data_IF_769800980638
#
_entry.id   IF_769800980638
#
_cell.length_a   1.000
_cell.length_b   1.000
_cell.length_c   1.000
_cell.angle_alpha   90.00
_cell.angle_beta   90.00
_cell.angle_gamma   90.00
#
_symmetry.space_group_name_H-M   'P 1'
#
loop_
_entity.id
_entity.type
_entity.pdbx_description
1 polymer ?
#
# COMPACT_ATOMS: atom_id res chain seq x y z
N UNK A 1 64.81 13.01 -53.30
CA UNK A 1 64.37 12.83 -52.02
C UNK A 1 63.00 13.54 -51.68
N UNK A 2 61.98 12.81 -51.77
CA UNK A 2 60.27 13.37 -52.47
C UNK A 2 59.98 14.38 -51.45
N UNK A 3 60.08 15.36 -51.83
CA UNK A 3 59.07 16.95 -51.29
C UNK A 3 57.75 16.06 -50.90
N UNK A 4 57.18 15.90 -52.13
CA UNK A 4 55.75 15.33 -51.83
C UNK A 4 55.53 14.21 -51.04
N UNK A 5 56.45 13.40 -50.38
CA UNK A 5 56.36 12.25 -49.24
C UNK A 5 56.19 13.07 -47.57
N UNK A 6 56.81 14.34 -47.57
CA UNK A 6 57.45 15.09 -46.49
C UNK A 6 56.02 16.10 -46.50
N UNK A 7 55.08 16.34 -47.30
CA UNK A 7 54.33 17.41 -47.32
C UNK A 7 53.21 16.40 -46.80
N UNK A 8 52.84 15.00 -47.48
CA UNK A 8 51.74 13.99 -46.84
C UNK A 8 51.96 13.99 -45.36
N UNK A 9 53.46 13.59 -44.84
CA UNK A 9 53.30 13.41 -43.76
C UNK A 9 52.90 14.16 -42.36
N UNK A 10 53.90 15.68 -43.23
CA UNK A 10 52.97 16.76 -42.50
C UNK A 10 51.32 17.17 -42.30
N UNK A 11 50.94 16.76 -43.57
CA UNK A 11 49.40 16.77 -43.60
C UNK A 11 48.71 15.69 -43.07
N UNK A 12 49.55 14.22 -42.55
CA UNK A 12 48.34 13.70 -42.11
C UNK A 12 48.84 13.87 -40.36
N UNK A 13 50.35 14.55 -39.75
CA UNK A 13 50.31 15.19 -38.89
C UNK A 13 49.17 15.98 -38.38
N UNK A 14 48.92 16.89 -39.43
CA UNK A 14 48.17 17.87 -38.70
C UNK A 14 46.46 17.22 -38.60
N UNK A 15 46.03 16.03 -39.46
CA UNK A 15 44.94 15.73 -39.29
C UNK A 15 44.79 14.97 -38.18
N UNK A 16 45.86 14.14 -37.79
CA UNK A 16 45.92 13.63 -36.23
C UNK A 16 46.09 14.64 -35.38
N UNK A 17 46.47 15.89 -35.35
CA UNK A 17 46.77 17.08 -34.20
C UNK A 17 45.18 17.71 -34.19
N UNK A 18 44.07 17.59 -35.20
CA UNK A 18 43.24 17.93 -34.85
C UNK A 18 42.25 17.10 -34.25
N UNK A 19 42.46 15.65 -34.23
CA UNK A 19 41.27 14.70 -33.89
C UNK A 19 41.68 14.70 -32.11
N UNK A 20 42.48 15.48 -31.74
CA UNK A 20 42.55 15.57 -29.93
C UNK A 20 42.22 16.82 -29.76
N UNK A 21 41.03 18.06 -30.71
CA UNK A 21 40.77 18.97 -29.64
C UNK A 21 39.12 18.35 -30.05
N UNK A 22 39.10 17.48 -29.49
CA UNK A 22 37.15 17.97 -29.22
C UNK A 22 37.06 18.08 -27.80
N UNK A 23 36.61 19.56 -27.83
CA UNK A 23 36.06 19.86 -26.49
C UNK A 23 35.06 19.38 -26.40
N UNK A 24 34.65 18.22 -25.25
CA UNK A 24 33.04 18.27 -24.89
C UNK A 24 32.95 19.05 -23.56
N UNK A 25 32.41 20.49 -24.30
CA UNK A 25 32.01 20.89 -23.06
C UNK A 25 30.74 20.82 -21.88
N UNK A 26 31.85 20.05 -21.08
CA UNK A 26 30.85 19.67 -19.71
C UNK A 26 29.62 20.19 -19.77
N UNK A 27 28.40 19.77 -20.28
CA UNK A 27 27.33 19.68 -19.88
C UNK A 27 26.72 20.21 -18.07
N UNK A 28 27.23 21.63 -17.92
CA UNK A 28 26.79 22.08 -16.56
C UNK A 28 25.05 21.75 -16.61
N UNK A 29 24.73 20.93 -16.33
CA UNK A 29 23.58 20.54 -15.59
C UNK A 29 23.33 21.98 -14.31
N UNK A 30 23.06 22.91 -14.14
CA UNK A 30 22.55 23.66 -13.23
C UNK A 30 21.84 22.93 -12.18
N UNK A 31 22.16 21.86 -11.93
CA UNK A 31 21.84 20.90 -10.66
C UNK A 31 22.35 21.21 -9.58
N UNK A 32 20.94 21.92 -8.66
CA UNK A 32 20.82 22.20 -7.35
C UNK A 32 22.08 22.83 -6.55
N UNK A 33 21.08 24.39 -6.73
CA UNK A 33 21.53 25.23 -5.54
C UNK A 33 21.18 24.78 -4.09
N UNK A 34 22.24 23.98 -3.49
CA UNK A 34 21.52 23.36 -2.22
C UNK A 34 21.10 24.23 -1.57
N UNK A 35 21.33 25.64 -1.43
CA UNK A 35 20.50 26.85 -0.64
C UNK A 35 19.27 27.04 -0.47
N UNK A 36 18.55 26.57 -1.43
CA UNK A 36 16.87 27.04 -1.17
C UNK A 36 15.81 26.10 -1.77
N UNK A 37 16.11 24.46 -2.13
CA UNK A 37 15.23 23.82 -2.33
C UNK A 37 14.09 23.38 -1.07
N UNK A 38 12.64 23.99 -0.66
CA UNK A 38 11.83 24.11 -0.12
C UNK A 38 11.39 22.71 -0.36
N UNK A 39 11.36 21.75 0.62
CA UNK A 39 10.10 20.87 0.34
C UNK A 39 8.71 21.72 0.03
N UNK A 40 8.13 20.51 -0.78
CA UNK A 40 7.00 21.18 -1.31
C UNK A 40 6.02 20.72 0.05
N UNK A 41 4.83 21.57 0.28
CA UNK A 41 3.67 20.94 1.30
C UNK A 41 2.92 20.40 0.46
N UNK A 42 2.33 19.00 1.00
CA UNK A 42 1.71 17.93 -0.17
C UNK A 42 0.27 17.84 0.86
N UNK A 43 -1.13 18.69 0.17
CA UNK A 43 -2.03 18.66 0.90
C UNK A 43 -3.45 17.56 0.24
N UNK A 44 -3.83 16.77 0.95
CA UNK A 44 -4.79 15.26 0.79
C UNK A 44 -5.89 15.70 1.48
N UNK A 45 -7.09 15.94 0.93
CA UNK A 45 -8.02 15.73 2.11
C UNK A 45 -9.21 15.13 0.89
N UNK A 46 -10.66 14.46 0.96
CA UNK A 46 -11.50 14.13 1.13
C UNK A 46 -12.71 14.75 2.04
N UNK A 47 -13.34 16.06 1.40
CA UNK A 47 -14.17 16.42 2.47
C UNK A 47 -15.70 15.98 2.12
N UNK A 48 -16.60 14.75 2.48
CA UNK A 48 -17.43 14.40 2.06
C UNK A 48 -18.95 15.24 2.74
N UNK A 49 -20.16 14.56 2.00
CA UNK A 49 -21.33 15.52 2.20
C UNK A 49 -21.80 14.43 3.65
N UNK A 50 -21.32 13.54 4.38
CA UNK A 50 -22.06 12.48 5.28
C UNK A 50 -21.38 12.75 6.56
N UNK A 51 -21.86 12.37 7.74
CA UNK A 51 -21.92 13.02 9.18
C UNK A 51 -20.63 12.63 9.80
N UNK A 52 -19.80 12.06 9.13
CA UNK A 52 -18.27 11.54 9.90
C UNK A 52 -17.41 12.47 10.35
N UNK A 53 -16.25 12.04 11.16
CA UNK A 53 -15.34 12.60 11.26
C UNK A 53 -14.32 12.61 10.13
N UNK A 54 -14.39 13.72 9.40
CA UNK A 54 -13.83 14.25 8.27
C UNK A 54 -11.94 14.68 8.48
N UNK A 55 -11.42 14.01 7.47
CA UNK A 55 -9.69 13.75 7.36
C UNK A 55 -9.22 15.08 6.95
N UNK A 56 -8.06 15.42 7.11
CA UNK A 56 -7.27 15.85 6.28
C UNK A 56 -5.53 15.32 6.71
N UNK A 57 -5.21 15.21 5.27
CA UNK A 57 -3.29 15.00 5.36
C UNK A 57 -2.50 15.96 5.06
N UNK A 58 -1.34 15.98 5.50
CA UNK A 58 -0.09 16.99 5.59
C UNK A 58 0.77 16.19 5.24
N UNK A 59 1.51 17.02 4.56
CA UNK A 59 3.14 15.90 4.60
C UNK A 59 4.25 17.00 3.47
N UNK A 60 4.89 16.34 3.79
CA UNK A 60 6.11 17.13 3.05
C UNK A 60 6.98 16.61 1.60
N UNK A 61 6.89 16.56 0.33
CA UNK A 61 8.07 16.44 -0.32
C UNK A 61 9.13 15.84 0.05
N UNK A 62 9.81 14.59 0.16
CA UNK A 62 11.50 13.99 0.50
C UNK A 62 12.38 14.50 -0.94
N UNK A 63 13.17 14.81 -0.89
CA UNK A 63 14.36 14.92 -1.78
C UNK A 63 15.02 13.83 -1.28
N UNK A 64 15.04 12.58 -0.44
CA UNK A 64 15.44 11.36 0.03
C UNK A 64 15.48 10.73 -1.21
N UNK A 65 16.06 10.09 -1.84
CA UNK A 65 16.09 8.71 -2.67
C UNK A 65 16.17 7.75 -2.00
N UNK A 66 14.82 6.89 -1.52
CA UNK A 66 14.64 5.59 -1.36
C UNK A 66 15.23 4.50 -2.04
N UNK A 67 16.21 3.85 -1.60
CA UNK A 67 16.96 3.29 -2.11
C UNK A 67 16.54 1.50 -1.49
N UNK A 68 15.69 1.39 -0.98
CA UNK A 68 14.97 0.47 0.10
C UNK A 68 14.26 -0.16 -0.76
N UNK A 69 14.25 -1.51 -1.35
CA UNK A 69 13.25 -1.76 -1.68
C UNK A 69 12.53 -2.94 -0.78
N UNK A 70 11.49 -2.51 -0.45
CA UNK A 70 10.58 -2.89 0.33
C UNK A 70 10.05 -4.42 0.01
N UNK A 71 10.44 -5.44 -0.66
CA UNK A 71 9.76 -6.04 -1.81
C UNK A 71 9.99 -7.90 -1.37
N UNK A 72 10.76 -8.16 -0.31
CA UNK A 72 11.79 -9.61 -0.01
C UNK A 72 11.10 -10.39 0.90
N UNK A 73 9.57 -10.55 1.38
CA UNK A 73 9.47 -11.61 2.84
C UNK A 73 10.65 -12.86 2.90
N UNK A 74 11.13 -12.58 3.82
CA UNK A 74 11.88 -13.40 4.34
C UNK A 74 11.34 -14.54 5.98
N UNK A 75 11.30 -15.45 5.67
CA UNK A 75 10.65 -16.44 6.80
C UNK A 75 11.68 -16.18 7.77
N UNK A 76 13.05 -15.72 7.70
CA UNK A 76 14.08 -16.19 9.17
C UNK A 76 14.14 -14.86 9.85
N UNK A 77 13.27 -13.62 9.17
CA UNK A 77 13.49 -12.66 9.81
C UNK A 77 11.83 -11.96 10.57
N UNK A 78 11.74 -11.81 12.02
CA UNK A 78 10.77 -11.18 12.37
C UNK A 78 9.76 -10.23 11.25
N UNK A 79 8.41 -10.26 11.45
CA UNK A 79 7.90 -9.60 10.72
C UNK A 79 7.75 -8.22 11.32
N UNK A 80 7.74 -7.15 10.50
CA UNK A 80 8.08 -5.67 11.21
C UNK A 80 9.08 -5.08 11.94
N UNK A 81 10.22 -5.90 11.23
CA UNK A 81 11.68 -5.54 12.02
C UNK A 81 12.41 -4.41 10.85
N UNK A 82 11.95 -4.53 9.58
CA UNK A 82 12.52 -3.72 8.55
C UNK A 82 12.04 -2.79 8.69
N UNK A 83 13.03 -1.44 7.90
CA UNK A 83 12.71 -0.04 8.07
C UNK A 83 11.17 0.37 6.84
N UNK A 84 10.16 0.76 7.05
CA UNK A 84 9.09 0.98 6.44
C UNK A 84 9.42 2.22 5.55
N UNK A 85 9.09 2.37 4.31
CA UNK A 85 9.46 3.72 3.12
C UNK A 85 8.53 4.64 4.45
N UNK A 86 9.08 6.03 4.79
CA UNK A 86 8.86 7.13 5.40
C UNK A 86 9.01 7.86 4.48
N UNK A 87 7.17 8.59 4.59
CA UNK A 87 6.87 9.88 4.50
C UNK A 87 7.34 11.08 5.58
N UNK A 88 8.01 12.20 4.84
CA UNK A 88 8.24 12.90 6.01
C UNK A 88 6.43 13.48 6.14
N UNK A 89 5.94 13.50 7.58
CA UNK A 89 4.58 14.09 7.81
C UNK A 89 4.40 15.59 8.09
N UNK A 90 4.16 16.62 7.85
CA UNK A 90 3.97 17.86 7.97
C UNK A 90 3.22 18.15 10.07
N UNK A 91 4.00 17.92 11.04
CA UNK A 91 3.34 17.95 12.07
C UNK A 91 2.76 19.46 12.73
N UNK A 92 1.55 19.52 13.84
CA UNK A 92 1.72 20.67 14.57
C UNK A 92 1.31 21.59 14.10
N UNK A 93 0.67 21.64 12.88
CA UNK A 93 -0.11 22.72 12.09
C UNK A 93 -1.98 22.82 12.65
N UNK A 94 -1.97 24.15 12.12
CA UNK A 94 -3.41 24.35 12.57
C UNK A 94 -4.29 23.95 11.71
N UNK A 95 -4.99 23.44 11.65
CA UNK A 95 -6.48 23.06 10.17
C UNK A 95 -7.37 23.70 10.66
N UNK A 96 -8.41 24.29 9.81
CA UNK A 96 -9.66 24.47 9.72
C UNK A 96 -10.51 24.98 8.83
N UNK A 97 -11.63 24.23 8.61
CA UNK A 97 -12.51 24.65 7.24
C UNK A 97 -13.79 25.70 7.60
N UNK A 98 -13.91 26.30 6.90
CA UNK A 98 -14.95 27.78 6.88
C UNK A 98 -15.97 27.46 6.41
N UNK A 99 -16.64 27.52 6.46
CA UNK A 99 -18.15 27.55 5.34
C UNK A 99 -18.65 29.37 4.96
N UNK A 100 -19.47 29.77 4.21
CA UNK A 100 -19.67 30.82 3.95
C UNK A 100 -21.26 31.03 4.05
N UNK A 101 -21.62 30.11 4.79
CA UNK A 101 -22.99 30.19 6.02
C UNK A 101 -22.72 30.36 7.28
N UNK A 102 -21.28 30.84 7.45
CA UNK A 102 -20.38 30.81 8.49
C UNK A 102 -20.03 30.10 9.49
N UNK A 103 -19.86 28.48 9.28
CA UNK A 103 -19.84 27.16 9.92
C UNK A 103 -18.24 27.35 9.90
N UNK A 104 -18.00 26.52 11.08
CA UNK A 104 -16.35 26.68 11.35
C UNK A 104 -15.83 25.21 12.18
N UNK A 105 -15.09 24.66 11.48
CA UNK A 105 -14.85 22.95 12.25
C UNK A 105 -13.30 23.59 12.20
N UNK A 106 -12.69 22.86 13.57
CA UNK A 106 -11.72 23.08 13.84
C UNK A 106 -11.40 21.69 14.03
N UNK A 107 -9.58 21.19 13.24
CA UNK A 107 -9.16 19.77 13.39
C UNK A 107 -8.21 19.93 14.48
N UNK A 108 -7.31 18.05 15.18
CA UNK A 108 -6.60 18.47 15.86
C UNK A 108 -5.91 17.06 15.13
N UNK A 109 -4.69 17.38 15.45
CA UNK A 109 -3.59 16.39 15.18
C UNK A 109 -4.22 14.86 15.56
N UNK A 110 -4.12 13.70 15.23
CA UNK A 110 -3.66 12.44 15.88
C UNK A 110 -3.01 11.63 15.42
N UNK A 111 -2.49 11.06 14.61
CA UNK A 111 -1.39 10.70 14.07
C UNK A 111 -0.48 11.78 13.07
N UNK A 112 0.96 11.58 12.95
CA UNK A 112 1.98 12.62 12.19
C UNK A 112 0.86 13.15 11.09
N UNK A 113 1.09 13.59 11.07
CA UNK A 113 0.38 14.69 9.61
C UNK A 113 -0.82 14.31 9.41
N UNK A 114 -1.82 13.56 10.13
CA UNK A 114 -2.85 13.30 10.07
C UNK A 114 -4.13 13.98 10.93
N UNK A 115 -5.04 14.72 10.38
CA UNK A 115 -5.60 15.93 11.19
C UNK A 115 -7.02 15.13 11.23
N UNK A 116 -7.89 15.21 11.97
CA UNK A 116 -8.85 14.80 12.47
C UNK A 116 -9.79 15.53 13.13
N UNK A 117 -11.15 16.16 12.40
CA UNK A 117 -12.06 17.29 12.69
C UNK A 117 -12.58 17.09 13.99
N UNK A 118 -12.69 18.06 15.34
CA UNK A 118 -13.14 17.83 17.02
C UNK A 118 -14.07 17.72 17.14
N UNK A 119 -15.21 17.27 15.90
CA UNK A 119 -16.61 16.77 15.57
C UNK A 119 -16.81 16.51 13.88
N UNK A 120 -17.18 16.10 14.60
CA UNK A 120 -18.36 15.05 12.92
C UNK A 120 -19.01 16.05 12.31
N UNK A 121 -18.85 16.21 10.96
CA UNK A 121 -19.51 17.30 9.94
C UNK A 121 -19.53 16.73 8.83
N UNK A 122 -21.12 17.39 8.61
CA UNK A 122 -20.68 17.01 6.57
C UNK A 122 -21.00 17.62 6.20
N UNK A 123 -20.37 18.20 4.86
CA UNK A 123 -21.35 19.10 3.99
C UNK A 123 -22.27 19.51 3.41
N UNK A 124 -22.66 20.63 3.26
CA UNK A 124 -24.27 20.62 2.64
C UNK A 124 -23.51 21.20 1.31
N UNK A 125 -24.71 20.55 -0.02
CA UNK A 125 -24.82 20.92 -0.72
C UNK A 125 -25.22 22.85 -1.23
N UNK A 126 -24.55 23.75 -2.14
CA UNK A 126 -24.39 24.88 -2.11
C UNK A 126 -24.09 25.65 -0.82
N UNK A 127 -23.19 25.25 -0.21
CA UNK A 127 -22.26 26.16 0.88
C UNK A 127 -20.98 25.82 0.40
N UNK A 128 -19.95 26.99 0.04
CA UNK A 128 -19.13 27.04 -0.53
C UNK A 128 -17.88 26.99 0.87
N UNK A 129 -17.15 26.03 0.94
CA UNK A 129 -16.54 26.08 2.40
C UNK A 129 -14.92 26.13 1.81
N UNK A 130 -13.93 26.44 2.90
CA UNK A 130 -12.61 27.08 2.17
C UNK A 130 -11.53 25.86 3.50
N UNK A 131 -10.80 25.37 3.12
CA UNK A 131 -9.54 25.04 4.32
C UNK A 131 -8.31 26.13 4.45
N UNK A 132 -8.45 25.87 5.51
CA UNK A 132 -6.98 27.37 5.94
C UNK A 132 -6.29 26.65 6.94
N UNK A 133 -4.96 26.54 6.98
CA UNK A 133 -3.89 25.51 7.23
C UNK A 133 -3.09 26.77 7.46
N UNK A 134 -2.86 26.57 8.82
CA UNK A 134 -1.20 26.97 9.44
C UNK A 134 -0.52 26.59 10.13
N UNK A 135 0.71 26.08 9.32
CA UNK A 135 1.86 25.17 9.33
C UNK A 135 2.72 25.62 10.62
N UNK A 136 3.33 24.72 11.67
CA UNK A 136 4.37 25.26 13.08
C UNK A 136 4.70 26.12 12.97
N UNK A 137 5.40 26.59 11.71
CA UNK A 137 6.64 27.73 11.06
C UNK A 137 5.36 28.91 11.35
N UNK A 138 4.34 29.17 11.20
CA UNK A 138 3.64 30.54 10.72
C UNK A 138 2.99 30.61 9.60
N UNK A 139 3.28 29.84 8.66
CA UNK A 139 3.23 29.93 7.11
C UNK A 139 1.44 29.63 7.19
N UNK A 140 0.99 30.40 6.53
CA UNK A 140 -0.39 29.87 6.27
C UNK A 140 -0.54 29.66 4.58
N UNK A 141 -1.68 28.86 4.67
CA UNK A 141 -2.07 28.53 3.04
C UNK A 141 -3.59 28.45 3.40
N UNK A 142 -4.32 28.53 2.05
CA UNK A 142 -5.75 28.40 1.58
C UNK A 142 -6.17 27.89 0.45
N UNK A 143 -7.27 26.81 0.48
CA UNK A 143 -7.57 26.32 -0.83
C UNK A 143 -8.74 26.97 -1.42
N UNK A 144 -8.75 26.67 -2.52
CA UNK A 144 -10.15 27.22 -3.67
C UNK A 144 -11.40 27.30 -2.70
N UNK A 145 -12.60 27.87 -3.29
CA UNK A 145 -13.64 27.47 -3.00
C UNK A 145 -14.12 25.74 -3.23
N UNK A 146 -14.75 25.04 -2.50
CA UNK A 146 -14.73 23.85 -2.19
C UNK A 146 -16.26 23.37 -2.23
N UNK A 147 -17.05 23.31 -2.95
CA UNK A 147 -18.42 22.75 -2.86
C UNK A 147 -18.24 21.02 -3.45
N UNK A 148 -20.08 20.68 -2.84
CA UNK A 148 -20.33 19.45 -3.19
C UNK A 148 -21.17 20.07 -4.50
N UNK A 149 -20.41 19.36 -5.21
CA UNK A 149 -21.52 19.20 -6.82
C UNK A 149 -22.88 18.78 -7.07
N UNK A 150 -22.90 17.50 -6.74
CA UNK A 150 -24.02 16.56 -6.81
C UNK A 150 -24.06 15.60 -6.13
N UNK A 151 -25.07 14.52 -5.63
CA UNK A 151 -25.29 13.49 -5.16
C UNK A 151 -25.62 12.20 -6.16
N UNK A 152 -25.07 10.79 -5.93
CA UNK A 152 -24.94 10.34 -7.00
C UNK A 152 -25.48 8.81 -6.09
N UNK A 153 -26.36 8.19 -6.38
CA UNK A 153 -27.03 6.81 -5.07
C UNK A 153 -26.23 5.52 -5.89
N UNK A 154 -25.32 4.85 -5.11
CA UNK A 154 -25.28 3.40 -5.60
C UNK A 154 -26.68 2.72 -5.59
N UNK A 155 -27.10 1.91 -6.99
CA UNK A 155 -27.91 1.15 -7.04
C UNK A 155 -27.79 -0.30 -6.98
N UNK A 156 -26.72 -0.58 -7.19
CA UNK A 156 -26.35 -2.03 -7.52
C UNK A 156 -24.82 -2.20 -7.22
N UNK A 157 -24.44 -3.19 -6.40
CA UNK A 157 -22.97 -3.46 -6.86
C UNK A 157 -22.81 -5.02 -6.92
N UNK A 158 -22.52 -5.74 -7.81
CA UNK A 158 -21.69 -7.08 -8.36
C UNK A 158 -21.19 -7.41 -8.91
N UNK A 159 -20.57 -8.83 -8.69
CA UNK A 159 -19.21 -9.43 -9.51
C UNK A 159 -19.96 -10.42 -10.22
N UNK A 160 -18.94 -10.67 -11.34
CA UNK A 160 -18.94 -11.99 -12.30
C UNK A 160 -17.51 -12.23 -12.86
N UNK A 161 -17.53 -13.13 -13.33
CA UNK A 161 -16.39 -14.47 -13.50
C UNK A 161 -16.33 -13.22 -15.37
N UNK A 162 -15.05 -12.71 -15.04
CA UNK A 162 -14.56 -12.25 -16.59
C UNK A 162 -13.14 -12.47 -17.06
N UNK A 163 -12.76 -12.19 -18.01
CA UNK A 163 -11.49 -12.06 -18.48
C UNK A 163 -10.92 -10.46 -18.60
N UNK A 164 -9.69 -10.35 -18.35
CA UNK A 164 -9.26 -9.04 -18.19
C UNK A 164 -8.44 -9.14 -19.65
N UNK A 165 -8.51 -7.74 -20.18
CA UNK A 165 -7.19 -7.30 -21.51
C UNK A 165 -5.77 -7.79 -21.12
N UNK A 166 -5.30 -8.61 -20.81
CA UNK A 166 -4.48 -9.77 -20.80
C UNK A 166 -4.80 -10.72 -21.03
N UNK A 167 -5.94 -11.68 -20.77
CA UNK A 167 -6.21 -12.95 -20.70
C UNK A 167 -6.22 -13.73 -19.89
N UNK A 168 -6.16 -12.56 -18.53
CA UNK A 168 -5.78 -13.48 -17.58
C UNK A 168 -7.94 -13.49 -16.89
N UNK A 169 -8.07 -14.94 -16.46
CA UNK A 169 -9.56 -15.23 -15.95
C UNK A 169 -9.69 -14.47 -14.31
N UNK A 170 -10.52 -14.09 -13.80
CA UNK A 170 -11.11 -13.69 -12.42
C UNK A 170 -12.15 -13.12 -12.09
N UNK A 171 -12.60 -12.34 -11.15
CA UNK A 171 -13.73 -11.88 -10.73
C UNK A 171 -13.50 -10.18 -11.13
N UNK A 172 -14.63 -10.34 -11.67
CA UNK A 172 -14.49 -8.38 -11.89
C UNK A 172 -16.07 -7.59 -11.09
N UNK A 173 -15.42 -6.78 -10.53
CA UNK A 173 -16.95 -6.45 -9.52
C UNK A 173 -17.11 -4.62 -10.24
N UNK A 174 -18.45 -5.31 -10.15
CA UNK A 174 -18.88 -3.61 -11.16
C UNK A 174 -20.29 -3.27 -10.16
N UNK A 175 -20.30 -1.97 -10.41
CA UNK A 175 -20.91 -0.78 -10.31
C UNK A 175 -21.98 -0.07 -10.81
N UNK A 176 -23.73 -0.06 -10.39
CA UNK A 176 -24.25 0.64 -11.40
C UNK A 176 -24.83 2.02 -9.80
N UNK A 177 -25.32 3.25 -10.88
CA UNK A 177 -25.60 4.52 -9.84
C UNK A 177 -26.62 4.99 -10.59
N UNK A 178 -27.53 5.61 -9.94
CA UNK A 178 -28.70 6.41 -10.90
C UNK A 178 -28.09 8.25 -10.20
N UNK A 179 -28.15 9.12 -10.47
CA UNK A 179 -28.18 10.47 -10.44
C UNK A 179 -29.32 10.98 -9.57
N UNK A 180 -28.93 11.81 -7.98
CA UNK A 180 -29.70 11.78 -7.54
C UNK A 180 -30.32 13.74 -7.75
N UNK A 181 -28.72 14.85 -7.16
CA UNK A 181 -29.47 15.66 -7.55
C UNK A 181 -28.07 16.86 -7.61
N UNK A 182 -28.00 17.54 -8.26
CA UNK A 182 -26.91 18.28 -8.96
C UNK A 182 -25.91 17.78 -10.16
N UNK A 183 -24.89 18.13 -10.27
CA UNK A 183 -23.68 17.79 -11.29
C UNK A 183 -23.70 16.31 -11.57
N UNK A 184 -23.80 15.71 -11.57
CA UNK A 184 -23.69 14.29 -11.65
C UNK A 184 -22.88 13.82 -12.72
N UNK A 185 -21.40 14.03 -12.93
CA UNK A 185 -21.07 13.59 -14.62
C UNK A 185 -19.43 13.08 -14.44
N UNK A 186 -18.79 13.35 -13.51
CA UNK A 186 -17.70 12.68 -13.61
C UNK A 186 -17.48 12.28 -11.69
N UNK A 187 -17.11 10.75 -11.44
CA UNK A 187 -16.78 10.29 -10.78
C UNK A 187 -15.93 9.42 -10.41
N UNK A 188 -15.53 9.28 -8.75
CA UNK A 188 -14.16 8.31 -8.76
C UNK A 188 -14.88 7.38 -7.86
N UNK A 189 -14.39 6.18 -8.15
CA UNK A 189 -14.42 5.31 -6.85
C UNK A 189 -13.16 5.10 -6.36
N UNK A 190 -13.59 4.57 -4.58
CA UNK A 190 -12.79 4.38 -3.63
C UNK A 190 -13.33 3.31 -3.24
N UNK A 191 -12.59 2.43 -2.06
CA UNK A 191 -13.09 0.99 -1.80
C UNK A 191 -12.02 0.72 -0.43
N UNK A 192 -12.80 -0.34 0.11
CA UNK A 192 -12.10 -0.93 1.43
C UNK A 192 -12.23 -2.23 1.01
N UNK A 193 -11.45 -3.31 0.82
CA UNK A 193 -11.84 -4.53 1.10
C UNK A 193 -10.86 -5.18 2.03
N UNK A 194 -11.66 -6.33 2.50
CA UNK A 194 -11.46 -6.99 3.58
C UNK A 194 -11.89 -8.46 3.35
N UNK A 195 -10.90 -9.45 3.44
CA UNK A 195 -11.10 -10.74 3.83
C UNK A 195 -10.61 -11.67 4.36
N UNK A 196 -11.01 -12.96 4.70
CA UNK A 196 -10.49 -13.86 5.19
C UNK A 196 -9.30 -14.66 4.77
N UNK A 197 -8.41 -14.70 5.95
CA UNK A 197 -7.40 -15.74 5.65
C UNK A 197 -7.44 -17.08 6.40
N UNK A 198 -6.75 -18.20 5.75
CA UNK A 198 -7.20 -19.22 7.32
C UNK A 198 -5.45 -19.45 6.77
N UNK A 199 -4.35 -19.66 7.57
CA UNK A 199 -3.16 -20.23 7.30
C UNK A 199 -3.26 -21.97 6.54
N UNK A 200 -2.44 -22.25 5.57
CA UNK A 200 -2.00 -23.70 5.46
C UNK A 200 -2.29 -24.50 6.40
N UNK A 201 -1.33 -24.44 7.41
CA UNK A 201 -0.88 -25.61 8.50
C UNK A 201 -1.36 -24.89 10.00
N UNK A 202 -2.40 -24.84 9.68
CA UNK A 202 -3.48 -24.70 11.12
C UNK A 202 -3.24 -25.78 11.85
N UNK A 203 -2.94 -25.27 13.48
CA UNK A 203 -3.05 -26.56 14.35
C UNK A 203 -3.19 -26.02 15.72
N UNK A 204 -4.28 -26.75 16.57
CA UNK A 204 -4.98 -26.35 17.52
C UNK A 204 -3.64 -26.39 18.73
N UNK A 205 -2.87 -26.79 18.65
CA UNK A 205 -1.48 -26.79 19.37
C UNK A 205 -0.57 -25.52 19.06
N UNK A 206 0.07 -24.97 20.30
CA UNK A 206 1.21 -23.99 20.22
C UNK A 206 2.54 -24.43 20.70
N UNK A 207 3.75 -24.00 20.39
CA UNK A 207 4.85 -24.29 21.92
C UNK A 207 4.79 -22.70 22.83
N UNK A 208 5.28 -23.12 23.75
CA UNK A 208 5.11 -22.78 24.95
C UNK A 208 6.66 -22.75 25.43
N UNK A 209 7.40 -21.73 25.31
CA UNK A 209 8.71 -21.81 25.76
C UNK A 209 9.30 -20.96 27.12
N UNK A 210 9.55 -21.30 27.73
CA UNK A 210 9.82 -20.88 29.17
C UNK A 210 11.02 -21.46 30.35
N UNK A 211 11.67 -20.29 30.23
CA UNK A 211 13.30 -20.57 31.33
C UNK A 211 14.10 -20.96 30.29
N UNK A 212 14.04 -20.67 29.34
CA UNK A 212 15.07 -20.57 28.44
C UNK A 212 16.45 -19.82 28.34
N UNK A 213 17.56 -20.38 28.48
CA UNK A 213 19.05 -19.56 28.95
C UNK A 213 19.82 -20.01 27.79
N UNK A 214 19.98 -19.67 26.43
CA UNK A 214 20.90 -20.06 25.58
C UNK A 214 22.83 -19.97 26.10
N UNK A 215 23.01 -19.63 26.60
CA UNK A 215 24.10 -19.29 27.19
C UNK A 215 24.41 -20.61 28.79
N UNK A 216 23.48 -21.35 29.12
CA UNK A 216 23.46 -22.33 29.58
C UNK A 216 24.58 -23.48 29.05
N UNK A 217 26.06 -24.16 30.14
CA UNK A 217 26.65 -24.69 29.49
C UNK A 217 26.85 -26.05 29.87
N UNK A 218 26.75 -27.13 29.23
CA UNK A 218 27.44 -26.97 27.87
C UNK A 218 25.99 -26.85 26.89
N UNK A 219 25.05 -27.01 27.35
CA UNK A 219 23.49 -27.36 26.31
C UNK A 219 22.64 -26.23 27.00
N UNK A 220 21.86 -25.62 26.42
CA UNK A 220 21.00 -24.56 26.82
C UNK A 220 19.99 -24.86 27.56
N UNK A 221 19.48 -24.03 28.78
CA UNK A 221 18.36 -24.82 29.56
C UNK A 221 17.00 -24.15 29.01
N UNK A 222 15.72 -24.80 28.74
CA UNK A 222 14.84 -24.27 28.40
C UNK A 222 13.29 -25.52 29.23
N UNK A 223 12.23 -24.97 28.96
CA UNK A 223 11.24 -25.72 29.19
C UNK A 223 10.27 -25.41 27.64
N UNK A 224 10.01 -26.58 26.60
CA UNK A 224 9.39 -26.29 25.56
C UNK A 224 8.39 -27.38 25.67
N UNK A 225 6.58 -26.73 25.53
CA UNK A 225 5.68 -27.50 26.08
C UNK A 225 4.80 -27.12 24.86
N UNK A 226 4.32 -28.37 24.46
CA UNK A 226 3.05 -27.97 23.08
C UNK A 226 1.27 -27.95 23.77
N UNK A 227 1.29 -26.67 23.37
CA UNK A 227 0.18 -26.52 24.58
C UNK A 227 -1.24 -26.53 23.79
N UNK A 228 -2.90 -26.77 23.98
CA UNK A 228 -4.04 -26.11 23.48
C UNK A 228 -3.68 -24.72 23.27
N UNK A 229 -4.05 -24.15 21.64
CA UNK A 229 -4.20 -22.89 21.16
C UNK A 229 -5.65 -22.25 22.20
N UNK A 230 -5.74 -21.43 22.65
CA UNK A 230 -6.41 -20.12 23.24
C UNK A 230 -7.28 -19.48 22.40
N UNK A 231 -6.76 -19.12 21.09
CA UNK A 231 -7.18 -17.89 19.89
C UNK A 231 -7.39 -18.84 18.77
N UNK A 232 -8.28 -19.11 17.88
CA UNK A 232 -7.96 -19.18 16.39
C UNK A 232 -6.81 -18.62 15.43
N UNK A 233 -6.46 -19.38 14.49
CA UNK A 233 -5.35 -18.74 13.86
C UNK A 233 -5.94 -18.21 12.11
N UNK A 234 -7.53 -17.89 12.13
CA UNK A 234 -7.72 -17.21 11.43
C UNK A 234 -7.97 -15.44 11.44
N UNK A 235 -7.97 -15.03 10.05
CA UNK A 235 -7.95 -13.41 10.49
C UNK A 235 -8.40 -12.86 9.33
N UNK A 236 -8.65 -11.86 9.39
CA UNK A 236 -9.65 -10.99 8.67
C UNK A 236 -7.93 -9.59 8.55
N UNK A 237 -7.66 -9.14 7.31
CA UNK A 237 -7.46 -8.20 6.65
C UNK A 237 -7.84 -7.41 5.92
N UNK A 238 -7.97 -6.40 5.97
CA UNK A 238 -8.44 -4.73 5.84
C UNK A 238 -7.66 -3.94 4.60
N UNK A 239 -7.84 -3.68 3.13
CA UNK A 239 -6.91 -2.81 3.03
C UNK A 239 -7.82 -2.04 2.01
N UNK A 240 -6.77 -0.57 2.15
CA UNK A 240 -8.23 0.55 1.51
C UNK A 240 -6.86 0.71 -0.33
N UNK A 241 -8.26 1.06 -0.91
CA UNK A 241 -7.20 0.54 -2.51
C UNK A 241 -6.64 2.08 -2.48
N UNK A 242 -5.72 1.94 -3.15
CA UNK A 242 -4.37 2.73 -3.82
C UNK A 242 -4.44 2.68 -5.72
N UNK A 243 -5.71 2.88 -6.05
CA UNK A 243 -6.00 2.80 -7.61
C UNK A 243 -7.05 4.20 -7.75
N UNK A 244 -6.24 4.60 -9.13
CA UNK A 244 -7.34 6.06 -9.30
C UNK A 244 -8.51 5.39 -10.27
N UNK A 245 -9.57 4.77 -9.60
CA UNK A 245 -10.70 4.83 -10.24
C UNK A 245 -11.94 5.91 -10.98
N UNK A 246 -11.79 5.80 -11.71
CA UNK A 246 -12.95 7.36 -12.37
C UNK A 246 -13.32 7.30 -13.97
N UNK A 247 -14.31 7.27 -13.47
CA UNK A 247 -15.72 7.13 -14.71
C UNK A 247 -16.20 8.50 -15.23
N UNK A 248 -16.84 8.92 -16.58
CA UNK A 248 -17.44 9.85 -16.68
C UNK A 248 -18.64 9.23 -17.75
N UNK A 249 -20.03 9.91 -17.13
CA UNK A 249 -21.32 10.01 -17.65
C UNK A 249 -21.36 10.85 -18.93
N UNK A 250 -20.26 11.44 -19.11
CA UNK A 250 -20.65 12.35 -20.39
C UNK A 250 -20.54 11.58 -21.41
N UNK A 251 -22.19 12.22 -22.40
CA UNK A 251 -22.43 11.84 -23.62
C UNK A 251 -23.68 10.75 -23.20
N UNK A 252 -23.75 9.97 -22.69
CA UNK A 252 -24.78 9.25 -21.79
C UNK A 252 -26.26 9.97 -21.94
N UNK A 253 -27.04 8.55 -22.20
CA UNK A 253 -28.39 10.12 -22.36
C UNK A 253 -28.91 10.30 -20.99
N UNK A 254 -29.09 10.17 -19.79
CA UNK A 254 -29.39 10.26 -18.65
C UNK A 254 -28.21 10.61 -17.32
N UNK A 255 -27.31 10.24 -17.92
CA UNK A 255 -25.85 10.71 -16.45
C UNK A 255 -25.82 9.67 -15.86
N UNK A 256 -26.48 8.08 -15.65
CA UNK A 256 -26.25 7.63 -15.25
C UNK A 256 -24.71 6.68 -15.61
N UNK A 257 -24.27 6.20 -14.33
CA UNK A 257 -23.02 4.98 -14.42
C UNK A 257 -23.71 3.88 -14.16
N UNK A 258 -23.50 3.19 -15.36
CA UNK A 258 -24.04 1.26 -15.76
C UNK A 258 -23.06 0.88 -15.99
N UNK A 259 -22.76 -0.43 -15.05
CA UNK A 259 -21.57 -1.57 -15.32
C UNK A 259 -20.55 -0.68 -15.31
N UNK A 260 -19.86 0.30 -14.46
CA UNK A 260 -18.29 0.44 -14.00
C UNK A 260 -17.74 -0.29 -13.22
N UNK A 261 -16.77 -0.71 -13.95
CA UNK A 261 -15.66 -1.81 -13.39
C UNK A 261 -15.14 -1.19 -12.31
N UNK A 262 -14.69 -1.19 -11.09
CA UNK A 262 -14.66 -0.87 -10.12
C UNK A 262 -13.06 -1.43 -9.99
N UNK A 263 -13.18 -2.73 -9.67
CA UNK A 263 -12.00 -3.85 -9.10
C UNK A 263 -12.10 -5.02 -10.02
N UNK A 264 -10.92 -5.88 -10.49
CA UNK A 264 -10.33 -7.23 -11.46
C UNK A 264 -9.82 -7.33 -10.38
N UNK A 265 -9.96 -8.87 -9.83
CA UNK A 265 -9.67 -9.78 -8.57
C UNK A 265 -8.75 -11.10 -9.56
N UNK A 266 -7.58 -11.00 -10.33
CA UNK A 266 -7.24 -12.44 -10.52
C UNK A 266 -7.68 -13.62 -9.80
N UNK A 267 -7.99 -14.96 -10.77
CA UNK A 267 -8.43 -16.11 -9.87
C UNK A 267 -7.40 -16.58 -8.98
N UNK A 268 -6.02 -16.78 -9.32
CA UNK A 268 -4.92 -17.17 -8.33
C UNK A 268 -4.55 -16.33 -7.16
N UNK A 269 -5.61 -15.27 -7.08
CA UNK A 269 -5.05 -13.80 -5.93
C UNK A 269 -5.27 -14.95 -4.89
N UNK A 270 -4.74 -14.92 -3.85
CA UNK A 270 -4.81 -15.30 -2.43
C UNK A 270 -6.03 -14.57 -1.52
N UNK A 271 -6.38 -13.14 -2.05
CA UNK A 271 -7.41 -12.60 -1.22
C UNK A 271 -8.99 -12.89 -1.21
N UNK A 272 -9.27 -13.65 -2.45
CA UNK A 272 -10.13 -14.27 -2.56
C UNK A 272 -10.34 -15.54 -2.35
N UNK A 273 -9.22 -16.12 -1.89
CA UNK A 273 -9.07 -17.77 -1.19
C UNK A 273 -10.34 -18.48 -0.66
N UNK A 274 -11.14 -17.24 0.44
CA UNK A 274 -12.24 -17.64 1.04
C UNK A 274 -13.17 -16.80 0.84
N UNK A 275 -13.55 -15.94 1.99
CA UNK A 275 -14.72 -14.73 2.14
C UNK A 275 -14.06 -13.67 1.61
N UNK A 276 -14.65 -13.05 1.03
CA UNK A 276 -14.05 -11.76 0.64
C UNK A 276 -15.27 -10.85 0.66
N UNK A 277 -14.94 -9.55 1.38
CA UNK A 277 -16.12 -8.34 1.11
C UNK A 277 -15.47 -6.90 0.40
N UNK A 278 -15.90 -6.35 0.08
CA UNK A 278 -15.65 -5.33 -0.97
C UNK A 278 -16.76 -3.91 -0.20
N UNK A 279 -16.33 -2.44 0.50
CA UNK A 279 -17.17 -1.57 0.52
C UNK A 279 -16.64 -0.46 -0.86
N UNK A 280 -17.95 -0.34 -1.56
CA UNK A 280 -17.33 0.83 -3.00
C UNK A 280 -18.10 2.17 -2.37
N UNK A 281 -17.41 3.00 -2.00
CA UNK A 281 -17.64 4.38 -2.35
C UNK A 281 -17.90 5.03 -3.55
N UNK A 282 -18.59 5.62 -3.32
CA UNK A 282 -18.59 6.16 -5.39
C UNK A 282 -18.70 8.33 -4.77
N UNK A 283 -17.65 8.40 -5.35
CA UNK A 283 -17.65 10.17 -5.06
C UNK A 283 -17.91 10.94 -6.22
N UNK A 284 -18.93 11.77 -6.07
CA UNK A 284 -19.18 12.87 -7.10
C UNK A 284 -18.42 14.06 -7.21
N UNK A 285 -17.44 14.23 -8.33
CA UNK A 285 -16.11 15.22 -8.39
C UNK A 285 -16.62 16.04 -8.90
N UNK A 286 -15.86 17.18 -9.02
CA UNK A 286 -15.77 18.84 -9.65
C UNK A 286 -15.19 18.27 -11.27
N UNK A 287 -15.23 18.77 -12.44
CA UNK A 287 -14.49 18.85 -13.34
C UNK A 287 -13.07 18.98 -12.93
N UNK A 288 -12.31 19.69 -12.57
CA UNK A 288 -11.26 20.30 -12.19
C UNK A 288 -10.81 19.17 -11.18
N UNK A 289 -11.22 18.34 -9.95
CA UNK A 289 -10.98 17.35 -9.44
C UNK A 289 -10.88 16.35 -9.99
N UNK A 290 -11.65 15.75 -11.29
CA UNK A 290 -11.56 14.54 -12.26
C UNK A 290 -10.48 15.02 -13.18
N UNK A 291 -10.43 15.84 -13.61
CA UNK A 291 -8.78 16.72 -14.29
C UNK A 291 -7.53 16.13 -13.85
N UNK A 292 -7.37 16.47 -12.30
CA UNK A 292 -6.36 16.32 -11.49
C UNK A 292 -6.52 15.21 -11.51
N UNK A 293 -6.76 14.47 -10.80
CA UNK A 293 -6.60 12.53 -10.56
C UNK A 293 -6.37 11.90 -11.92
N UNK A 294 -7.24 12.52 -13.01
CA UNK A 294 -7.02 11.63 -14.67
C UNK A 294 -5.39 12.09 -14.94
N UNK A 295 -4.73 13.27 -14.62
CA UNK A 295 -3.35 13.96 -14.79
C UNK A 295 -2.40 13.11 -13.79
N UNK A 296 -3.29 13.00 -12.58
CA UNK A 296 -2.35 11.85 -11.92
C UNK A 296 -2.01 10.77 -12.24
N UNK A 297 -2.83 9.92 -12.78
CA UNK A 297 -2.78 8.26 -13.20
C UNK A 297 -2.45 8.50 -14.90
N UNK A 298 -2.15 9.50 -15.30
CA UNK A 298 -1.19 9.35 -16.53
C UNK A 298 -0.02 9.39 -16.02
N UNK A 299 0.48 9.68 -14.97
CA UNK A 299 2.05 9.95 -14.12
C UNK A 299 2.07 8.72 -13.58
N UNK A 300 1.31 7.91 -13.11
CA UNK A 300 1.54 6.38 -12.31
C UNK A 300 1.62 5.08 -13.49
N UNK A 301 1.01 5.56 -14.82
CA UNK A 301 0.89 4.44 -15.80
C UNK A 301 1.90 3.96 -16.82
N UNK A 302 3.37 4.63 -16.30
CA UNK A 302 4.49 4.87 -17.08
C UNK A 302 5.80 3.27 -16.87
N UNK A 303 4.91 2.35 -16.75
CA UNK A 303 6.24 1.30 -16.69
C UNK A 303 6.57 1.03 -18.01
N UNK A 304 6.42 1.76 -18.81
CA UNK A 304 6.98 1.17 -20.14
C UNK A 304 8.20 2.07 -20.71
N UNK A 305 9.31 1.62 -20.36
CA UNK A 305 10.98 2.90 -20.74
C UNK A 305 10.86 3.27 -22.22
N UNK A 306 9.94 2.72 -22.95
CA UNK A 306 9.98 3.62 -24.56
C UNK A 306 8.70 4.31 -24.48
N UNK A 307 7.64 4.26 -24.04
CA UNK A 307 6.92 5.18 -24.09
C UNK A 307 6.70 6.56 -22.52
N UNK A 308 7.24 7.53 -23.42
CA UNK A 308 7.31 8.55 -22.24
C UNK A 308 5.58 9.15 -22.35
N UNK A 309 4.97 9.05 -21.58
CA UNK A 309 3.58 10.08 -21.70
C UNK A 309 4.34 11.19 -21.04
N UNK A 310 4.50 12.38 -21.12
CA UNK A 310 4.80 13.81 -20.89
C UNK A 310 3.20 14.33 -20.42
N UNK A 311 2.80 14.14 -18.74
CA UNK A 311 1.34 14.85 -18.47
C UNK A 311 1.58 16.07 -18.28
N UNK A 312 0.42 16.56 -18.63
CA UNK A 312 0.20 18.20 -18.52
C UNK A 312 1.27 18.47 -16.95
N UNK A 313 0.78 19.79 -16.33
CA UNK A 313 1.23 20.18 -14.96
C UNK A 313 0.01 19.62 -14.31
N UNK A 314 0.62 19.23 -12.94
CA UNK A 314 -0.52 19.19 -11.90
C UNK A 314 -0.70 20.34 -11.15
N UNK A 315 -2.21 21.27 -11.21
CA UNK A 315 -2.75 22.22 -10.27
C UNK A 315 -2.64 21.65 -9.44
N UNK A 316 -1.85 21.95 -7.82
CA UNK A 316 -3.07 21.68 -6.37
C UNK A 316 -3.70 23.17 -6.74
N UNK A 317 -5.15 22.94 -5.81
CA UNK A 317 -5.70 24.00 -5.37
C UNK A 317 -5.62 24.88 -4.10
N UNK A 318 -4.36 24.75 -3.46
CA UNK A 318 -4.23 25.06 -2.00
C UNK A 318 -3.27 25.59 -2.52
N UNK A 319 -2.91 27.26 -2.00
CA UNK A 319 -1.80 27.75 -2.04
C UNK A 319 -1.55 28.84 -1.03
N UNK A 320 -0.27 29.27 -0.80
CA UNK A 320 -0.08 30.16 0.27
C UNK A 320 -1.17 31.45 0.17
N UNK A 321 -1.76 32.12 1.43
CA UNK A 321 -2.35 33.08 1.80
C UNK A 321 -1.76 34.11 1.76
N UNK A 322 -0.66 34.44 1.36
CA UNK A 322 0.19 35.89 1.44
C UNK A 322 0.32 36.25 0.09
N UNK A 323 0.22 35.38 -1.12
CA UNK A 323 0.33 35.24 -2.54
C UNK A 323 1.57 34.99 -3.19
N UNK A 324 2.66 35.01 -1.86
CA UNK A 324 3.50 34.35 -2.42
C UNK A 324 3.86 32.82 -3.63
N UNK A 325 4.30 32.44 -4.18
CA UNK A 325 4.47 31.93 -5.11
C UNK A 325 5.29 30.72 -4.48
N UNK A 326 4.61 29.54 -4.27
CA UNK A 326 5.27 28.33 -3.76
C UNK A 326 4.73 27.17 -4.60
N UNK A 327 5.60 25.87 -4.74
CA UNK A 327 4.85 24.72 -4.92
C UNK A 327 4.18 23.99 -4.02
N UNK A 328 2.89 23.95 -4.17
CA UNK A 328 2.05 23.09 -3.19
C UNK A 328 1.74 21.83 -4.04
N UNK A 329 1.41 20.60 -3.22
CA UNK A 329 1.06 19.26 -4.34
C UNK A 329 -0.34 18.78 -3.02
N UNK A 330 -0.87 18.08 -4.15
CA UNK A 330 -1.73 17.33 -3.46
C UNK A 330 -3.81 18.44 -3.86
N UNK A 331 -4.62 17.39 -3.79
CA UNK A 331 -5.38 18.15 -3.94
C UNK A 331 -6.59 17.74 -3.08
N UNK A 332 -7.86 18.73 -2.45
CA UNK A 332 -8.77 18.99 -1.59
C UNK A 332 -9.53 19.00 -2.16
N UNK A 333 -11.18 18.01 -2.28
CA UNK A 333 -12.13 18.12 -2.76
C UNK A 333 -13.26 17.94 -1.89
N UNK A 334 -14.37 18.69 -2.47
CA UNK A 334 -16.24 18.23 -1.66
C UNK A 334 -16.68 17.23 -2.92
N UNK A 335 -17.40 16.00 -1.80
CA UNK A 335 -18.26 15.32 -2.62
C UNK A 335 -19.20 14.81 -2.06
N UNK A 336 -20.34 14.62 -2.67
CA UNK A 336 -21.67 13.42 -2.72
C UNK A 336 -21.04 12.29 -2.60
N UNK A 337 -21.25 11.43 -1.99
CA UNK A 337 -20.91 10.02 -1.78
C UNK A 337 -22.28 8.84 -1.59
N UNK A 338 -21.98 7.84 -1.88
CA UNK A 338 -22.50 6.39 -1.22
C UNK A 338 -21.58 5.48 -1.46
N UNK A 339 -22.19 4.62 -0.40
CA UNK A 339 -21.66 3.40 -0.50
C UNK A 339 -22.25 2.32 -0.57
N UNK A 340 -21.78 1.17 -1.24
CA UNK A 340 -21.93 -0.46 -0.71
C UNK A 340 -21.28 -1.25 -0.52
N UNK A 341 -22.14 -2.08 0.20
CA UNK A 341 -20.95 -3.01 0.51
C UNK A 341 -21.52 -4.57 -0.19
N UNK A 342 -20.38 -5.34 -0.87
CA UNK A 342 -20.37 -6.61 -1.43
C UNK A 342 -19.42 -7.72 -1.10
N UNK A 343 -20.09 -8.59 -0.33
CA UNK A 343 -19.70 -10.10 -0.07
C UNK A 343 -19.98 -11.35 -1.34
N UNK A 344 -18.79 -12.12 -1.49
CA UNK A 344 -18.47 -12.95 -2.06
C UNK A 344 -17.86 -14.79 -1.26
N UNK A 345 -17.95 -15.82 -1.74
CA UNK A 345 -16.80 -16.59 -1.91
C UNK A 345 -16.51 -17.38 -3.10
N UNK A 346 -14.93 -17.67 -3.17
CA UNK A 346 -14.52 -18.36 -4.61
C UNK A 346 -15.30 -19.05 -4.64
N UNK A 347 -16.26 -20.09 -4.53
CA UNK A 347 -16.73 -21.27 -5.02
C UNK A 347 -18.40 -20.53 -5.39
N UNK A 348 -18.24 -19.44 -5.02
CA UNK A 348 -19.39 -18.65 -5.97
C UNK A 348 -18.92 -18.60 -7.79
N UNK A 349 -18.23 -18.70 -7.72
CA UNK A 349 -17.36 -17.63 -8.65
C UNK A 349 -16.71 -18.86 -9.71
N UNK A 350 -15.87 -20.18 -9.16
CA UNK A 350 -15.09 -21.06 -9.10
C UNK A 350 -15.69 -22.18 -8.47
N UNK A 351 -16.96 -23.20 -8.89
CA UNK A 351 -17.03 -23.77 -8.18
C UNK A 351 -16.24 -25.63 -8.60
N UNK A 352 -15.94 -26.34 -6.90
CA UNK A 352 -14.92 -27.34 -7.55
C UNK A 352 -13.52 -27.31 -7.67
N UNK A 353 -13.30 -26.02 -8.36
CA UNK A 353 -11.55 -25.98 -8.64
C UNK A 353 -10.76 -25.38 -6.84
N UNK A 354 -9.23 -25.65 -7.15
CA UNK A 354 -8.58 -25.58 -6.40
C UNK A 354 -8.62 -23.89 -5.61
N UNK A 355 -8.50 -23.95 -4.64
CA UNK A 355 -8.47 -22.24 -4.14
C UNK A 355 -7.14 -22.03 -4.59
N UNK A 356 -7.03 -20.77 -4.22
CA UNK A 356 -5.94 -19.76 -4.97
C UNK A 356 -4.60 -20.19 -3.54
N UNK A 357 -3.59 -20.15 -4.56
CA UNK A 357 -2.21 -20.68 -3.48
C UNK A 357 -2.23 -19.80 -2.61
N UNK A 358 -2.02 -19.73 -1.43
CA UNK A 358 -1.30 -19.23 -0.40
C UNK A 358 -0.02 -18.36 -0.67
N UNK A 359 0.50 -16.64 -0.62
CA UNK A 359 1.15 -16.31 -0.89
C UNK A 359 2.95 -16.60 -0.46
N UNK A 360 2.70 -17.22 0.31
CA UNK A 360 3.86 -17.29 1.01
C UNK A 360 4.47 -18.94 1.05
N UNK A 361 5.72 -19.31 0.58
CA UNK A 361 6.47 -20.74 0.76
C UNK A 361 6.29 -20.84 2.30
N UNK A 362 5.27 -22.28 2.34
CA UNK A 362 4.83 -23.32 3.25
C UNK A 362 5.68 -24.10 4.02
N UNK A 363 6.73 -24.63 3.32
CA UNK A 363 7.65 -25.68 3.22
C UNK A 363 7.68 -26.70 5.15
N UNK A 364 7.01 -27.49 5.37
CA UNK A 364 7.32 -28.56 6.24
C UNK A 364 8.81 -28.44 6.53
N UNK A 365 9.46 -28.27 7.66
CA UNK A 365 10.53 -28.54 8.26
C UNK A 365 10.49 -29.52 9.68
N UNK A 366 11.90 -30.39 9.71
CA UNK A 366 12.06 -30.74 11.22
C UNK A 366 13.11 -30.43 11.76
N UNK A 367 13.36 -29.45 11.98
CA UNK A 367 14.92 -28.99 12.72
C UNK A 367 15.10 -29.67 14.23
N UNK A 368 16.06 -30.53 14.91
CA UNK A 368 16.53 -30.83 15.78
C UNK A 368 15.97 -29.71 17.13
N UNK A 369 15.72 -30.46 18.17
CA UNK A 369 14.48 -30.03 19.12
C UNK A 369 15.68 -28.40 20.11
N UNK A 370 17.09 -28.99 20.09
CA UNK A 370 17.95 -27.97 20.55
C UNK A 370 19.37 -28.65 19.97
N UNK A 371 20.22 -27.71 20.44
CA UNK A 371 21.71 -28.28 19.83
C UNK A 371 22.55 -27.57 21.35
N UNK A 372 23.83 -27.90 21.26
CA UNK A 372 25.14 -27.67 22.12
C UNK A 372 25.10 -25.97 22.44
N UNK A 373 25.13 -25.33 23.53
CA UNK A 373 25.10 -23.61 23.44
C UNK A 373 26.05 -23.30 22.53
N UNK A 374 25.60 -22.04 21.69
CA UNK A 374 26.49 -21.47 20.88
C UNK A 374 27.57 -20.27 21.86
N UNK A 375 27.44 -20.00 23.28
CA UNK A 375 28.11 -20.44 24.17
C UNK A 375 29.34 -20.71 24.45
N UNK A 376 29.36 -22.34 24.25
CA UNK A 376 30.30 -23.26 24.60
C UNK A 376 31.48 -23.10 23.35
N UNK A 377 32.53 -23.02 24.31
CA UNK A 377 34.14 -22.62 23.96
C UNK A 377 34.62 -23.96 23.56
N UNK A 378 34.20 -25.33 23.84
CA UNK A 378 34.62 -26.39 23.20
C UNK A 378 34.61 -26.63 22.00
N UNK A 379 35.63 -27.86 21.41
CA UNK A 379 35.68 -28.03 19.54
C UNK A 379 34.47 -28.59 19.57
N UNK A 380 33.57 -27.98 18.92
CA UNK A 380 32.57 -28.76 17.85
C UNK A 380 32.79 -28.70 16.70
N UNK A 381 32.18 -29.98 16.56
CA UNK A 381 32.43 -30.59 15.17
C UNK A 381 31.77 -29.18 14.14
N UNK A 382 31.70 -30.00 12.76
CA UNK A 382 30.86 -29.32 11.90
C UNK A 382 29.28 -29.75 12.32
N UNK A 383 28.67 -28.76 13.00
CA UNK A 383 26.82 -28.90 13.17
C UNK A 383 26.17 -29.12 11.69
N UNK A 384 25.61 -29.82 10.69
CA UNK A 384 25.00 -29.82 9.77
C UNK A 384 23.21 -29.78 9.67
N UNK A 385 23.39 -29.76 10.60
CA UNK A 385 21.86 -29.48 11.47
C UNK A 385 21.26 -27.85 10.97
N UNK A 386 20.10 -27.71 10.70
CA UNK A 386 19.35 -26.50 10.67
C UNK A 386 19.20 -25.69 12.14
N UNK A 387 19.27 -24.65 12.16
CA UNK A 387 18.39 -23.73 13.38
C UNK A 387 17.45 -24.69 14.51
N UNK A 388 17.69 -24.70 15.85
CA UNK A 388 16.66 -25.19 16.25
C UNK A 388 15.34 -24.98 16.82
N UNK A 389 14.31 -25.88 17.43
CA UNK A 389 13.15 -25.57 17.60
C UNK A 389 13.33 -24.20 18.19
N UNK A 390 13.75 -24.57 19.52
CA UNK A 390 13.70 -23.37 20.60
C UNK A 390 14.49 -22.26 20.07
N UNK A 391 15.40 -21.82 19.62
CA UNK A 391 15.76 -20.67 18.86
C UNK A 391 14.95 -20.27 17.43
N UNK A 392 14.12 -20.60 16.69
CA UNK A 392 13.08 -20.51 16.37
C UNK A 392 11.75 -19.98 17.17
N UNK A 393 11.45 -20.46 18.02
CA UNK A 393 10.36 -20.60 19.07
C UNK A 393 10.54 -19.37 19.27
N UNK A 394 12.14 -19.05 20.55
CA UNK A 394 12.50 -17.25 20.42
C UNK A 394 12.41 -16.05 19.97
N UNK A 395 12.92 -16.78 18.38
CA UNK A 395 12.87 -15.53 17.55
C UNK A 395 11.23 -15.48 17.15
N UNK A 396 10.09 -16.17 17.52
CA UNK A 396 8.95 -16.16 16.78
C UNK A 396 8.75 -15.81 15.54
N UNK A 397 9.64 -17.00 15.13
CA UNK A 397 9.64 -17.28 13.40
C UNK A 397 8.99 -18.51 12.58
N UNK A 398 8.48 -19.72 13.56
CA UNK A 398 7.89 -20.68 13.50
C UNK A 398 6.92 -21.01 13.91
N UNK A 399 5.80 -21.65 13.82
CA UNK A 399 4.42 -22.12 14.45
C UNK A 399 4.45 -24.24 14.49
N UNK A 400 4.12 -24.44 15.32
CA UNK A 400 3.68 -26.12 15.39
C UNK A 400 2.77 -26.33 14.89
N UNK A 401 3.28 -27.49 14.02
CA UNK A 401 1.70 -28.08 13.22
C UNK A 401 1.74 -29.65 13.87
N UNK A 402 2.65 -30.41 13.66
CA UNK A 402 2.35 -32.04 14.21
C UNK A 402 3.42 -32.63 14.81
N UNK A 403 3.10 -33.61 15.22
CA UNK A 403 4.31 -34.53 15.65
C UNK A 403 5.38 -34.92 14.52
N UNK A 404 6.82 -35.27 14.47
CA UNK A 404 7.37 -35.64 13.55
C UNK A 404 7.24 -37.26 12.47
N UNK A 405 7.01 -37.25 11.42
CA UNK A 405 6.86 -38.17 10.75
C UNK A 405 7.35 -38.14 9.61
N UNK A 406 7.83 -39.60 9.11
CA UNK A 406 9.14 -39.33 8.27
C UNK A 406 8.17 -39.48 7.07
N UNK A 407 6.66 -40.26 6.71
CA UNK A 407 5.88 -39.53 5.31
C UNK A 407 6.04 -38.00 5.36
N UNK A 408 5.52 -37.50 6.04
CA UNK A 408 5.89 -35.50 5.81
C UNK A 408 6.97 -34.93 5.61
N UNK A 409 8.33 -35.12 6.20
CA UNK A 409 9.23 -34.87 5.75
C UNK A 409 10.56 -35.46 5.61
N UNK A 410 9.93 -36.35 4.59
CA UNK A 410 11.35 -37.63 4.25
C UNK A 410 12.41 -37.15 4.16
N UNK A 411 13.23 -35.98 3.99
CA UNK A 411 14.12 -35.39 3.42
C UNK A 411 14.92 -34.27 4.72
N UNK A 412 14.74 -34.91 5.91
CA UNK A 412 14.64 -34.29 6.76
C UNK A 412 16.72 -34.20 7.49
N UNK A 413 16.90 -33.31 7.87
CA UNK A 413 18.56 -33.53 8.28
C UNK A 413 18.54 -33.23 9.62
N UNK A 414 19.27 -34.24 10.39
CA UNK A 414 18.71 -34.19 11.65
C UNK A 414 17.47 -34.00 12.38
N UNK A 415 16.59 -35.14 12.45
CA UNK A 415 15.07 -34.36 12.46
C UNK A 415 15.10 -34.01 13.78
N UNK A 416 14.07 -33.54 14.10
CA UNK A 416 13.76 -33.32 15.55
C UNK A 416 12.62 -33.84 16.25
N UNK A 417 11.47 -33.74 16.90
CA UNK A 417 10.21 -34.39 17.26
C UNK A 417 8.98 -33.86 16.92
N UNK A 418 9.19 -32.79 16.01
CA UNK A 418 8.05 -31.72 16.02
C UNK A 418 8.12 -31.61 14.56
N UNK A 419 7.20 -31.53 13.42
CA UNK A 419 7.17 -30.73 12.75
C UNK A 419 6.80 -29.14 12.55
N UNK A 420 7.51 -28.22 12.01
CA UNK A 420 7.16 -26.97 12.07
C UNK A 420 7.11 -26.61 10.88
N UNK A 421 6.36 -25.01 10.67
CA UNK A 421 6.56 -24.22 9.60
C UNK A 421 6.62 -22.71 9.44
N UNK A 422 6.71 -21.70 8.71
CA UNK A 422 6.83 -20.47 9.21
C UNK A 422 5.89 -19.59 9.52
N UNK A 423 6.08 -19.54 10.56
CA UNK A 423 4.62 -18.53 11.50
C UNK A 423 3.63 -18.52 10.73
N UNK A 424 3.87 -17.24 9.59
CA UNK A 424 3.03 -17.00 8.44
C UNK A 424 1.79 -17.99 7.73
N UNK A 425 2.72 -19.28 8.24
CA UNK A 425 1.83 -20.56 7.37
C UNK A 425 0.50 -21.54 8.52
N UNK A 426 1.38 -21.49 9.95
CA UNK A 426 0.58 -21.60 10.91
C UNK A 426 -0.17 -20.90 12.12
N UNK A 427 -0.18 -19.12 11.91
CA UNK A 427 -0.66 -18.40 12.94
C UNK A 427 -1.25 -17.51 11.80
N UNK A 428 -2.08 -16.70 12.47
CA UNK A 428 -2.46 -15.07 11.66
C UNK A 428 -1.20 -14.32 11.82
N UNK A 429 -0.66 -13.58 10.60
CA UNK A 429 0.22 -12.57 10.53
C UNK A 429 0.05 -11.76 9.89
N UNK A 430 -1.13 -11.71 8.94
CA UNK A 430 -1.44 -11.13 7.58
C UNK A 430 -3.01 -10.25 8.29
N UNK A 431 -2.95 -10.58 9.03
CA UNK A 431 -4.15 -9.32 9.37
C UNK A 431 -4.63 -9.64 11.00
N UNK A 432 -5.94 -9.49 11.18
CA UNK A 432 -6.33 -9.02 13.06
C UNK A 432 -7.18 -10.31 12.72
N UNK A 433 -6.53 -10.90 13.93
CA UNK A 433 -7.89 -12.13 15.10
C UNK A 433 -9.30 -11.74 14.95
N UNK A 434 -9.10 -10.56 15.29
CA UNK A 434 -10.88 -10.05 15.87
C UNK A 434 -11.52 -9.73 14.24
N UNK A 435 -12.83 -10.20 14.58
CA UNK A 435 -13.76 -10.56 13.39
C UNK A 435 -14.52 -8.98 13.14
N UNK A 436 -14.26 -8.14 12.05
CA UNK A 436 -14.48 -6.97 11.75
C UNK A 436 -16.18 -6.79 11.94
N UNK A 437 -16.92 -5.68 12.46
CA UNK A 437 -18.20 -6.14 12.88
C UNK A 437 -19.00 -5.71 12.07
N UNK A 438 -18.68 -5.12 10.37
CA UNK A 438 -19.62 -5.20 9.45
C UNK A 438 -19.49 -6.85 9.06
N UNK A 439 -18.67 -7.37 9.42
CA UNK A 439 -18.16 -8.93 8.85
C UNK A 439 -19.66 -10.03 9.02
N UNK A 440 -19.94 -10.81 7.71
CA UNK A 440 -21.10 -11.43 7.67
C UNK A 440 -20.48 -13.03 7.40
N UNK A 441 -20.69 -13.47 7.72
CA UNK A 441 -19.93 -15.56 7.73
C UNK A 441 -20.65 -16.13 6.55
N UNK A 442 -22.41 -16.02 6.96
CA UNK A 442 -23.13 -16.75 6.61
C UNK A 442 -24.56 -17.04 7.11
#
# INVERSE_FOLDING_TARGET
>A
MDFKSYLYRIALSLLLLTSFVACLDEFEIETLDQGEQSTALVVEAVLTDEMITQKVYLSRSSLRLDLETDTVYNPFIPLGSRPLDSVDMEEGATVRVFGDDGAEYQFTEGNEGVYLSNQPFALEMGVAYTLDIMTRNGVEYISDPLTVQGNSQLTNIYAENAINDNGEEGVAIYVDSQPMEGENQFFKYVYEETYKIIPPFTSAFEFVLTDYDPCALPDPTYNLEVVPKTEESVCFNTVVSDQIVQGSALGGANSNASRQMVRFIGKDNFIISHRYSILVQQQVQSADAYSFYETLNSFSQSDNIFSQIQPGALYANVHRKDGTAENVLGYVEAVGVSDQRLFFNYEDFFPDEELPPFPFNCNLSSPPESHISYCFSGPTGPNPCPISIIESVDQGVISFYAYYSEGAVPTATCPGPYIVVPRICGDCLLGQKKEPEFWIEE
#
